data_IF_681973006110
#
_entry.id   IF_681973006110
#
_cell.length_a   1.000
_cell.length_b   1.000
_cell.length_c   1.000
_cell.angle_alpha   90.00
_cell.angle_beta   90.00
_cell.angle_gamma   90.00
#
_symmetry.space_group_name_H-M   'P 1'
#
loop_
_entity.id
_entity.type
_entity.pdbx_description
1 polymer ?
#
# COMPACT_ATOMS: atom_id res chain seq x y z
N UNK A 1 -17.20 -15.46 12.68
CA UNK A 1 -18.42 -15.78 12.51
C UNK A 1 -18.56 -16.70 11.16
N UNK A 2 -18.16 -16.11 9.87
CA UNK A 2 -18.03 -16.83 8.50
C UNK A 2 -17.53 -17.99 8.56
N UNK A 3 -16.22 -18.21 9.49
CA UNK A 3 -15.69 -19.68 9.48
C UNK A 3 -16.60 -20.65 10.13
N UNK A 4 -17.02 -20.68 11.12
CA UNK A 4 -18.33 -21.13 11.68
C UNK A 4 -19.30 -21.68 10.88
N UNK A 5 -19.94 -20.47 9.64
CA UNK A 5 -20.86 -20.89 8.76
C UNK A 5 -20.35 -21.53 7.60
N UNK A 6 -19.45 -21.45 7.21
CA UNK A 6 -18.70 -22.29 6.27
C UNK A 6 -18.21 -23.52 6.49
N UNK A 7 -18.28 -24.26 7.91
CA UNK A 7 -17.84 -25.22 8.57
C UNK A 7 -19.50 -26.31 8.82
N UNK A 8 -20.32 -25.13 8.83
CA UNK A 8 -21.83 -25.36 9.13
C UNK A 8 -22.34 -25.64 7.64
N UNK A 9 -22.03 -24.82 7.10
CA UNK A 9 -22.33 -25.46 5.16
C UNK A 9 -22.26 -26.47 5.17
N UNK A 10 -20.74 -26.89 5.19
CA UNK A 10 -19.89 -28.17 4.71
C UNK A 10 -20.40 -29.69 5.22
N UNK A 11 -20.82 -29.27 6.85
CA UNK A 11 -21.36 -30.11 7.88
C UNK A 11 -22.97 -30.97 7.02
N UNK A 12 -23.58 -29.58 7.10
CA UNK A 12 -25.17 -29.76 6.42
C UNK A 12 -25.01 -30.57 5.17
N UNK A 13 -24.11 -30.22 4.18
CA UNK A 13 -23.88 -31.11 2.74
C UNK A 13 -23.18 -32.10 2.85
N UNK A 14 -22.78 -32.38 4.06
CA UNK A 14 -22.28 -33.69 4.44
C UNK A 14 -21.17 -33.91 3.61
N UNK A 15 -20.19 -32.74 3.03
CA UNK A 15 -18.55 -32.70 2.55
C UNK A 15 -18.17 -31.93 3.53
N UNK A 16 -16.49 -33.08 3.34
CA UNK A 16 -15.43 -33.04 4.47
C UNK A 16 -14.23 -32.44 4.05
N UNK A 17 -14.00 -31.24 3.44
CA UNK A 17 -12.90 -29.86 3.06
C UNK A 17 -11.99 -30.42 3.68
N UNK A 18 -11.00 -29.76 3.67
CA UNK A 18 -9.96 -28.83 5.14
C UNK A 18 -10.31 -27.54 4.78
N UNK A 19 -10.80 -27.36 6.34
CA UNK A 19 -11.15 -25.83 5.92
C UNK A 19 -10.28 -24.90 7.30
N UNK A 20 -9.85 -24.21 6.85
CA UNK A 20 -8.68 -23.10 7.65
C UNK A 20 -9.40 -22.11 8.42
N UNK A 21 -9.30 -21.41 8.82
CA UNK A 21 -9.68 -20.13 9.77
C UNK A 21 -7.89 -18.66 9.66
N UNK A 22 -8.94 -18.10 9.12
CA UNK A 22 -7.64 -16.42 9.16
C UNK A 22 -7.92 -15.54 9.95
N UNK A 23 -7.77 -14.37 10.77
CA UNK A 23 -8.06 -13.35 10.76
C UNK A 23 -7.19 -11.87 10.32
N UNK A 24 -8.07 -10.61 9.68
CA UNK A 24 -7.26 -10.11 8.91
C UNK A 24 -7.91 -8.81 9.17
N UNK A 25 -7.19 -7.64 8.69
CA UNK A 25 -8.38 -6.24 8.37
C UNK A 25 -8.41 -5.51 9.93
N UNK A 26 -7.68 -6.45 11.01
CA UNK A 26 -8.80 -5.42 11.71
C UNK A 26 -8.13 -3.98 11.81
N UNK A 27 -9.35 -3.28 12.58
CA UNK A 27 -8.62 -1.50 12.82
C UNK A 27 -8.20 -1.23 11.69
N UNK A 28 -8.27 -0.77 10.26
CA UNK A 28 -7.89 -1.07 8.92
C UNK A 28 -6.59 -1.11 8.86
N UNK A 29 -6.39 -2.44 9.87
CA UNK A 29 -4.78 -3.04 9.18
C UNK A 29 -4.34 -3.50 7.50
N UNK A 30 -3.91 -2.99 6.87
CA UNK A 30 -3.71 -3.55 5.48
C UNK A 30 -4.13 -5.20 5.27
N UNK A 31 -4.20 -5.13 3.97
CA UNK A 31 -4.45 -6.34 3.34
C UNK A 31 -4.52 -6.60 1.88
N UNK A 32 -2.85 -6.68 1.68
CA UNK A 32 -2.12 -6.29 0.28
C UNK A 32 -2.25 -7.69 -0.49
N UNK A 33 -1.70 -7.83 -1.73
CA UNK A 33 -1.82 -8.78 -2.28
C UNK A 33 -0.68 -10.22 -2.03
N UNK A 34 0.35 -9.68 -1.39
CA UNK A 34 1.46 -10.23 -0.53
C UNK A 34 0.86 -11.25 0.63
N UNK A 35 0.08 -10.59 1.11
CA UNK A 35 -0.86 -11.39 2.62
C UNK A 35 -1.80 -12.17 1.95
N UNK A 36 -2.48 -11.78 0.44
CA UNK A 36 -3.24 -13.00 0.13
C UNK A 36 -2.36 -14.09 -0.34
N UNK A 37 -1.59 -13.81 -1.09
CA UNK A 37 -0.78 -14.83 -1.81
C UNK A 37 -0.04 -15.71 -0.45
N UNK A 38 0.07 -15.40 1.08
CA UNK A 38 0.48 -16.04 2.02
C UNK A 38 -0.56 -16.54 2.48
N UNK A 39 -1.74 -16.55 2.64
CA UNK A 39 -3.28 -16.85 2.89
C UNK A 39 -3.19 -18.27 1.62
N UNK A 40 -3.00 -18.25 0.45
CA UNK A 40 -3.07 -19.64 -0.49
C UNK A 40 -1.82 -20.48 -0.61
N UNK A 41 -0.33 -20.35 -0.06
CA UNK A 41 0.41 -20.41 0.28
C UNK A 41 0.68 -21.66 1.30
N UNK A 42 0.09 -20.99 2.81
CA UNK A 42 -0.39 -22.10 3.75
C UNK A 42 -1.78 -22.57 3.61
N UNK A 43 -2.52 -22.51 2.75
CA UNK A 43 -3.80 -23.71 2.25
C UNK A 43 -2.72 -24.90 1.71
N UNK A 44 -1.68 -24.23 0.33
CA UNK A 44 -1.20 -25.53 -0.57
C UNK A 44 -0.17 -26.26 0.43
N UNK A 45 0.23 -25.64 1.77
CA UNK A 45 1.12 -26.27 2.40
C UNK A 45 0.86 -28.03 2.74
N UNK A 46 1.66 -28.54 3.18
CA UNK A 46 1.91 -30.08 3.89
C UNK A 46 0.76 -30.05 5.36
N UNK A 47 0.92 -28.72 6.17
CA UNK A 47 0.15 -28.61 7.23
C UNK A 47 -0.50 -27.35 7.27
N UNK A 48 -1.18 -26.92 6.68
CA UNK A 48 -1.96 -25.66 6.68
C UNK A 48 -2.24 -24.75 8.16
N UNK A 49 -1.29 -23.84 8.35
CA UNK A 49 -1.76 -23.39 9.93
C UNK A 49 -2.83 -22.90 10.09
N UNK A 50 -4.12 -23.35 10.65
CA UNK A 50 -5.31 -23.29 11.20
C UNK A 50 -5.25 -21.90 12.06
N UNK A 51 -6.46 -21.10 12.59
CA UNK A 51 -6.63 -19.93 13.55
C UNK A 51 -5.66 -19.16 13.08
N UNK A 52 -4.90 -18.54 11.75
CA UNK A 52 -3.78 -17.95 11.55
C UNK A 52 -4.19 -16.41 11.42
N UNK A 53 -3.19 -15.51 12.21
CA UNK A 53 -3.61 -13.60 11.51
C UNK A 53 -2.35 -13.58 10.27
N UNK A 54 -3.02 -12.69 9.42
CA UNK A 54 -2.33 -11.65 8.45
C UNK A 54 -2.13 -10.46 8.40
N UNK A 55 -0.73 -9.71 8.21
CA UNK A 55 -0.89 -8.06 8.60
C UNK A 55 -0.18 -7.85 9.73
N UNK A 56 0.32 -8.85 10.51
CA UNK A 56 1.25 -8.61 12.10
C UNK A 56 2.36 -9.72 12.37
N UNK A 57 2.72 -9.28 12.83
CA UNK A 57 3.96 -10.19 13.42
C UNK A 57 3.74 -10.32 14.61
N UNK A 58 3.13 -11.76 15.10
CA UNK A 58 3.18 -11.86 16.26
C UNK A 58 3.59 -13.66 17.16
N UNK A 59 4.81 -12.85 17.84
CA UNK A 59 5.94 -13.42 18.42
C UNK A 59 5.38 -14.16 19.85
N UNK A 60 4.51 -13.93 19.81
CA UNK A 60 3.92 -14.10 21.17
C UNK A 60 3.16 -15.68 20.99
N UNK A 61 2.18 -15.47 20.06
CA UNK A 61 1.17 -16.99 19.87
C UNK A 61 1.81 -17.64 18.87
N UNK A 62 2.49 -16.96 18.08
CA UNK A 62 2.89 -17.61 16.90
C UNK A 62 1.87 -17.68 15.63
N UNK A 63 0.64 -16.64 15.66
CA UNK A 63 0.03 -17.17 14.73
C UNK A 63 0.08 -16.72 13.34
N UNK A 64 0.85 -15.70 13.55
CA UNK A 64 0.83 -14.87 12.09
C UNK A 64 1.80 -15.84 10.79
N UNK A 65 0.82 -15.41 9.93
CA UNK A 65 2.31 -15.78 8.46
C UNK A 65 2.53 -14.67 8.20
N UNK A 66 4.08 -15.75 7.58
CA UNK A 66 4.96 -14.65 6.85
C UNK A 66 4.59 -14.09 5.33
N UNK A 67 4.57 -13.28 4.83
CA UNK A 67 4.21 -12.75 3.18
C UNK A 67 5.45 -11.63 2.73
N UNK A 68 5.15 -11.67 1.42
CA UNK A 68 6.08 -10.92 0.67
C UNK A 68 5.24 -9.51 0.28
N UNK A 69 6.21 -8.33 0.90
CA UNK A 69 5.77 -7.29 1.18
C UNK A 69 5.92 -6.45 -0.13
N UNK A 70 7.02 -7.02 -1.45
CA UNK A 70 6.74 -6.29 -2.45
C UNK A 70 5.98 -6.81 -3.84
N UNK A 71 5.33 -7.80 -3.53
CA UNK A 71 4.27 -8.47 -4.54
C UNK A 71 3.51 -6.99 -5.08
N UNK A 72 3.48 -6.88 -6.19
CA UNK A 72 2.46 -6.10 -7.38
C UNK A 72 1.81 -6.96 -7.98
N UNK A 73 0.22 -6.86 -7.52
CA UNK A 73 -1.03 -7.14 -8.59
C UNK A 73 -1.78 -6.52 -9.73
N UNK A 74 -0.96 -5.44 -9.26
CA UNK A 74 -1.68 -4.49 -10.68
C UNK A 74 -1.77 -4.94 -11.50
N UNK A 75 -2.93 -4.55 -12.24
CA UNK A 75 -3.47 -4.68 -14.07
C UNK A 75 -1.86 -3.59 -14.96
N UNK A 76 -1.35 -4.45 -15.59
CA UNK A 76 -0.45 -3.52 -16.50
C UNK A 76 -0.81 -2.42 -17.33
N UNK A 77 -0.03 -1.12 -16.88
CA UNK A 77 -0.67 -0.48 -17.62
C UNK A 77 -1.52 0.95 -16.81
N UNK A 78 -1.18 0.20 -15.36
CA UNK A 78 -1.75 0.66 -14.39
C UNK A 78 -0.24 2.32 -14.14
N UNK A 79 -0.82 3.28 -13.75
CA UNK A 79 0.23 3.48 -13.20
C UNK A 79 -0.22 4.31 -11.82
N UNK A 80 0.74 4.08 -10.68
CA UNK A 80 0.69 4.56 -9.54
C UNK A 80 1.16 5.13 -8.90
N UNK A 81 0.54 6.78 -7.86
CA UNK A 81 1.41 7.56 -7.59
C UNK A 81 0.98 7.75 -6.22
N UNK A 82 2.14 7.90 -5.05
CA UNK A 82 2.13 8.77 -3.76
C UNK A 82 2.31 9.74 -3.87
N UNK A 83 1.69 10.56 -2.57
CA UNK A 83 2.36 12.13 -2.92
C UNK A 83 2.37 12.10 -1.41
N UNK A 84 3.45 12.54 -1.02
CA UNK A 84 3.60 13.41 0.34
C UNK A 84 3.43 14.41 0.74
N UNK A 85 2.17 14.82 1.32
CA UNK A 85 1.74 16.40 1.64
C UNK A 85 1.55 16.33 3.29
N UNK A 86 1.74 18.02 4.04
CA UNK A 86 1.51 18.27 4.98
C UNK A 86 0.02 18.80 5.38
N UNK A 87 -0.83 18.70 6.45
CA UNK A 87 -1.84 19.11 6.87
C UNK A 87 -2.70 20.46 6.57
N UNK A 88 -3.49 20.88 5.68
CA UNK A 88 -3.69 21.53 5.15
C UNK A 88 -2.50 22.49 4.23
N UNK A 89 -2.21 21.88 3.48
CA UNK A 89 -0.99 22.63 2.51
C UNK A 89 -1.55 22.22 0.95
N UNK A 90 -2.73 21.54 0.77
CA UNK A 90 -3.84 21.67 -0.59
C UNK A 90 -3.70 20.12 -1.02
N UNK A 91 -2.42 19.89 -0.77
CA UNK A 91 -2.32 18.18 -1.40
C UNK A 91 -3.20 17.22 -1.70
N UNK A 92 -3.75 17.03 -0.97
CA UNK A 92 -5.06 16.63 -1.20
C UNK A 92 -6.42 16.43 -1.77
N UNK A 93 -6.42 18.01 -1.52
CA UNK A 93 -7.39 18.86 -2.52
C UNK A 93 -7.00 18.62 -4.16
N UNK A 94 -5.72 19.10 -4.47
CA UNK A 94 -5.04 18.95 -5.99
C UNK A 94 -5.14 17.58 -6.64
N UNK A 95 -5.14 16.23 -5.42
CA UNK A 95 -4.95 14.83 -5.65
C UNK A 95 -6.39 15.01 -6.17
N UNK A 96 -7.62 15.05 -5.52
CA UNK A 96 -8.72 14.96 -6.00
C UNK A 96 -9.06 15.65 -7.01
N UNK A 97 -8.57 16.58 -7.12
CA UNK A 97 -8.99 17.32 -8.31
C UNK A 97 -8.37 16.64 -9.57
N UNK A 98 -7.04 16.01 -9.36
CA UNK A 98 -6.10 15.35 -10.46
C UNK A 98 -7.05 14.17 -11.22
N UNK A 99 -7.49 13.67 -10.03
CA UNK A 99 -8.42 12.48 -9.98
C UNK A 99 -9.75 12.71 -10.70
N UNK A 100 -10.86 13.59 -10.54
CA UNK A 100 -11.19 14.20 -11.20
C UNK A 100 -11.10 14.45 -12.86
N UNK A 101 -10.10 15.44 -12.87
CA UNK A 101 -9.66 16.14 -14.22
C UNK A 101 -9.57 14.61 -15.14
N UNK A 102 -8.57 13.50 -14.76
CA UNK A 102 -7.95 12.44 -15.39
C UNK A 102 -9.32 11.77 -15.83
N UNK A 103 -10.24 11.49 -15.06
CA UNK A 103 -11.59 10.41 -14.85
C UNK A 103 -12.54 11.34 -15.72
N UNK A 104 -12.60 12.65 -15.57
CA UNK A 104 -13.98 13.08 -16.97
C UNK A 104 -12.91 13.38 -18.00
N UNK A 105 -11.87 13.06 -18.50
CA UNK A 105 -11.36 13.86 -19.75
C UNK A 105 -10.82 12.68 -20.35
N UNK A 106 -10.68 11.45 -19.95
CA UNK A 106 -9.96 10.13 -20.37
C UNK A 106 -10.88 9.29 -20.72
N UNK A 107 -10.28 8.28 -21.02
CA UNK A 107 -11.28 6.58 -21.04
C UNK A 107 -10.97 5.88 -19.48
N UNK A 108 -9.81 6.60 -18.73
CA UNK A 108 -8.98 5.73 -17.77
C UNK A 108 -9.78 5.71 -16.09
N UNK A 109 -9.72 4.66 -15.54
CA UNK A 109 -10.25 4.25 -14.42
C UNK A 109 -9.36 5.36 -13.54
N UNK A 110 -9.63 5.76 -12.26
CA UNK A 110 -9.18 6.46 -11.54
C UNK A 110 -9.56 6.25 -10.50
N UNK A 111 -8.88 5.91 -9.53
CA UNK A 111 -8.85 5.26 -7.79
C UNK A 111 -7.78 6.67 -7.17
N UNK A 112 -8.31 7.00 -5.96
CA UNK A 112 -8.09 7.41 -5.01
C UNK A 112 -8.07 7.41 -3.38
N UNK A 113 -7.35 6.77 -3.04
CA UNK A 113 -7.31 7.00 -1.09
C UNK A 113 -5.91 8.06 -0.62
N UNK A 114 -6.82 8.08 0.92
CA UNK A 114 -6.12 9.36 1.22
C UNK A 114 -5.90 9.23 2.74
N UNK A 115 -4.89 9.30 3.17
CA UNK A 115 -3.99 8.54 4.37
C UNK A 115 -3.45 9.40 5.07
N UNK A 116 -4.27 10.20 6.13
CA UNK A 116 -4.20 11.35 7.44
C UNK A 116 -3.64 10.82 8.79
N UNK A 117 -2.71 11.63 9.11
CA UNK A 117 -2.37 11.47 10.68
C UNK A 117 -3.42 11.71 11.49
N UNK A 118 -3.90 11.27 12.71
CA UNK A 118 -4.94 11.97 13.63
C UNK A 118 -4.66 13.46 14.11
N UNK A 119 -3.52 13.77 13.65
CA UNK A 119 -3.84 14.98 14.19
C UNK A 119 -4.57 16.17 13.20
N UNK A 120 -4.86 17.18 13.93
CA UNK A 120 -6.17 18.19 13.24
C UNK A 120 -5.60 19.19 11.98
N UNK A 121 -4.22 19.35 12.85
CA UNK A 121 -3.56 20.21 11.87
C UNK A 121 -1.61 19.74 11.98
N UNK A 122 -1.16 20.11 10.99
CA UNK A 122 0.56 19.63 10.79
C UNK A 122 0.48 18.01 10.98
N UNK A 123 -0.44 17.41 10.57
CA UNK A 123 -0.33 16.09 10.49
C UNK A 123 0.30 15.69 9.00
N UNK A 124 0.93 14.43 8.91
CA UNK A 124 1.32 14.17 7.58
C UNK A 124 0.22 13.58 7.08
N UNK A 125 -0.10 13.63 5.22
CA UNK A 125 -0.66 13.44 4.04
C UNK A 125 -0.40 12.27 3.55
N UNK A 126 -0.88 11.26 3.12
CA UNK A 126 -0.21 10.39 2.15
C UNK A 126 -1.60 9.98 1.20
N UNK A 127 -1.76 10.58 -0.08
CA UNK A 127 -2.21 10.20 -1.45
C UNK A 127 -1.94 9.34 -1.98
N UNK A 128 -2.51 8.32 -2.58
CA UNK A 128 -2.82 7.50 -3.20
C UNK A 128 -3.47 7.67 -4.47
N UNK A 129 -3.15 7.45 -5.34
CA UNK A 129 -3.82 7.65 -6.58
C UNK A 129 -3.10 6.33 -7.59
N UNK A 130 -4.27 5.68 -8.19
CA UNK A 130 -4.23 4.92 -9.78
C UNK A 130 -4.61 5.33 -10.50
N UNK A 131 -4.35 4.70 -12.16
CA UNK A 131 -4.82 5.53 -12.94
C UNK A 131 -3.83 4.16 -14.52
N UNK A 132 -5.58 3.54 -14.97
CA UNK A 132 -5.36 2.67 -15.85
C UNK A 132 -6.27 2.23 -16.52
N UNK A 133 -6.58 1.77 -17.55
CA UNK A 133 -7.41 1.14 -19.00
C UNK A 133 -8.01 0.22 -18.07
N UNK A 134 -8.10 -0.39 -17.21
CA UNK A 134 -8.05 -1.37 -16.51
C UNK A 134 -9.24 -1.35 -15.25
N UNK A 135 -10.23 -1.92 -14.96
CA UNK A 135 -11.00 -1.26 -13.68
C UNK A 135 -10.06 -1.72 -12.73
N UNK A 136 -9.64 -0.44 -11.52
CA UNK A 136 -9.08 -0.71 -10.54
C UNK A 136 -9.31 -1.51 -9.52
N UNK A 137 -9.37 -2.68 -8.85
CA UNK A 137 -9.79 -3.43 -7.94
C UNK A 137 -8.92 -3.29 -6.38
N UNK A 138 -7.84 -2.82 -6.72
CA UNK A 138 -6.71 -2.47 -6.01
C UNK A 138 -6.88 -1.72 -4.53
N UNK A 139 -8.08 -2.59 -3.61
CA UNK A 139 -8.20 -1.37 -2.51
C UNK A 139 -7.42 -2.15 -1.20
N UNK A 140 -5.90 -1.43 -1.62
CA UNK A 140 -4.68 -1.32 -0.62
C UNK A 140 -4.00 -0.71 -0.93
N UNK A 141 -2.92 -0.08 0.00
CA UNK A 141 -1.95 1.24 -0.23
C UNK A 141 -0.85 0.78 -1.55
N UNK A 142 -0.44 2.19 -2.00
CA UNK A 142 0.40 1.61 -3.30
C UNK A 142 2.12 1.06 -2.48
N UNK A 143 2.63 -0.01 -2.63
CA UNK A 143 3.74 -0.89 -2.85
C UNK A 143 4.55 -0.48 -4.12
N UNK A 144 3.96 -0.31 -4.75
CA UNK A 144 5.28 -0.30 -6.14
C UNK A 144 4.98 1.32 -6.73
N UNK A 145 4.95 2.34 -6.43
CA UNK A 145 5.30 3.73 -6.91
C UNK A 145 5.73 3.73 -8.57
N UNK A 146 5.25 4.16 -9.55
CA UNK A 146 5.99 4.85 -10.31
C UNK A 146 6.38 6.36 -10.78
N UNK A 147 5.42 6.81 -9.90
CA UNK A 147 5.92 8.52 -9.13
C UNK A 147 5.19 8.32 -7.83
N UNK A 148 6.55 9.29 -7.29
CA UNK A 148 6.61 9.65 -5.74
C UNK A 148 7.01 10.95 -5.57
N UNK A 149 6.09 12.13 -5.24
CA UNK A 149 6.00 13.45 -4.89
C UNK A 149 6.32 14.22 -3.35
N UNK A 150 7.13 14.50 -2.71
CA UNK A 150 7.08 14.99 -1.54
C UNK A 150 7.41 16.62 -1.54
N UNK A 151 6.35 16.93 -1.26
CA UNK A 151 5.95 18.27 -0.93
C UNK A 151 6.33 19.35 0.27
N UNK A 152 6.74 18.56 1.22
CA UNK A 152 7.53 19.20 2.45
C UNK A 152 8.91 18.47 2.59
N UNK A 153 9.94 19.26 2.23
CA UNK A 153 11.06 18.85 2.49
C UNK A 153 11.52 18.54 3.68
N UNK A 154 11.56 18.88 4.79
CA UNK A 154 11.43 17.95 6.14
C UNK A 154 11.37 16.50 6.22
N UNK A 155 10.47 15.99 5.66
CA UNK A 155 10.23 14.32 5.14
C UNK A 155 10.97 13.37 4.70
N UNK A 156 11.74 14.19 3.68
CA UNK A 156 13.61 13.31 3.28
C UNK A 156 14.22 12.64 4.55
N UNK A 157 14.27 13.77 5.61
CA UNK A 157 15.13 12.90 6.58
C UNK A 157 14.33 12.52 7.94
N UNK A 158 12.72 12.14 7.63
CA UNK A 158 11.89 11.56 8.70
C UNK A 158 11.48 10.24 8.33
N UNK A 159 11.23 10.53 7.08
CA UNK A 159 10.54 9.09 6.18
C UNK A 159 10.84 8.19 5.58
N UNK A 160 10.69 7.15 5.19
CA UNK A 160 11.04 6.80 4.15
C UNK A 160 10.11 6.84 2.92
N UNK A 161 10.09 7.96 2.23
CA UNK A 161 9.61 8.52 1.41
C UNK A 161 9.58 7.58 -0.09
N UNK A 162 10.43 7.17 -0.68
CA UNK A 162 11.27 6.29 -1.75
C UNK A 162 10.58 4.27 -1.47
N UNK A 163 10.22 4.16 -0.21
CA UNK A 163 9.60 3.14 0.01
C UNK A 163 9.05 2.25 -1.09
N UNK A 164 9.17 1.45 -1.86
CA UNK A 164 8.44 0.52 -3.27
C UNK A 164 8.33 1.62 -4.26
N UNK A 165 9.69 2.67 -4.07
CA UNK A 165 9.53 3.25 -5.90
C UNK A 165 10.40 2.26 -6.91
N UNK A 166 9.23 2.55 -8.19
CA UNK A 166 9.62 1.21 -9.21
C UNK A 166 11.31 1.94 -9.85
N UNK A 167 11.88 0.49 -10.58
CA UNK A 167 13.04 1.34 -10.93
C UNK A 167 12.64 1.96 -11.83
N UNK A 168 13.31 3.39 -12.47
CA UNK A 168 13.33 4.15 -13.37
C UNK A 168 12.04 5.22 -12.91
N UNK A 169 11.27 5.18 -11.70
CA UNK A 169 10.23 5.90 -11.09
C UNK A 169 10.75 7.15 -11.23
N UNK A 170 9.24 8.41 -11.12
CA UNK A 170 10.29 9.50 -11.02
C UNK A 170 9.60 10.08 -9.45
N UNK A 171 11.13 10.91 -9.11
CA UNK A 171 11.22 11.31 -7.49
C UNK A 171 10.74 12.79 -7.51
N UNK A 172 9.59 13.81 -7.16
CA UNK A 172 9.51 14.67 -7.20
C UNK A 172 9.52 15.34 -6.07
N UNK A 173 10.94 15.94 -5.82
CA UNK A 173 11.14 17.01 -4.33
C UNK A 173 10.87 17.92 -4.18
N UNK A 174 9.45 18.75 -3.56
CA UNK A 174 9.37 20.72 -2.99
C UNK A 174 10.79 21.14 -1.98
N UNK A 175 11.53 21.49 -2.74
CA UNK A 175 12.89 21.73 -2.03
C UNK A 175 13.30 23.21 -2.06
N UNK A 176 14.07 24.19 -1.53
CA UNK A 176 14.93 25.01 -1.46
C UNK A 176 16.50 25.30 -1.49
N UNK A 177 16.72 23.87 -1.82
CA UNK A 177 17.71 23.42 -1.92
C UNK A 177 18.30 23.00 -3.35
N UNK A 178 19.72 23.87 -3.42
CA UNK A 178 21.02 23.37 -4.33
C UNK A 178 21.36 22.41 -5.21
N UNK A 179 21.76 21.42 -5.35
CA UNK A 179 22.21 20.64 -5.93
C UNK A 179 23.70 20.26 -4.82
N UNK A 180 24.55 21.15 -4.41
CA UNK A 180 25.22 21.22 -3.21
C UNK A 180 24.63 21.08 -2.07
N UNK A 181 23.55 21.70 -1.76
CA UNK A 181 22.56 21.25 -0.44
C UNK A 181 21.99 20.18 0.04
N UNK A 182 21.64 19.92 -1.75
CA UNK A 182 21.19 18.29 -1.51
C UNK A 182 22.02 16.95 -1.22
N UNK A 183 23.69 17.22 -1.56
CA UNK A 183 24.58 16.22 -1.52
C UNK A 183 24.85 16.16 -0.01
N UNK A 184 24.45 17.21 0.86
CA UNK A 184 24.86 17.48 2.34
C UNK A 184 23.57 16.91 3.10
N UNK A 185 22.83 17.44 2.71
CA UNK A 185 21.53 17.05 3.78
C UNK A 185 20.25 15.89 3.10
N UNK A 186 20.50 14.84 1.99
CA UNK A 186 20.10 13.62 1.34
C UNK A 186 20.63 12.85 2.57
N UNK A 187 19.70 12.17 2.94
CA UNK A 187 20.44 10.65 3.81
C UNK A 187 20.57 9.89 2.52
N UNK A 188 21.98 8.89 3.03
CA UNK A 188 22.77 7.93 2.22
C UNK A 188 21.93 6.90 1.78
N UNK A 189 20.36 6.45 2.22
CA UNK A 189 19.91 5.65 1.92
C UNK A 189 19.32 5.95 0.76
N UNK A 190 18.22 7.87 1.06
CA UNK A 190 17.59 8.26 -0.18
C UNK A 190 18.75 8.30 -1.51
N UNK A 191 19.74 8.65 -1.08
CA UNK A 191 20.54 9.07 -2.53
C UNK A 191 21.57 7.53 -3.45
N UNK A 192 21.10 6.46 -2.68
CA UNK A 192 21.45 5.04 -2.55
C UNK A 192 20.42 4.51 -3.98
N UNK A 193 18.66 4.93 -3.26
CA UNK A 193 18.03 4.67 -4.32
C UNK A 193 17.64 5.41 -5.63
N UNK A 194 18.33 6.88 -5.41
CA UNK A 194 18.01 7.38 -6.69
C UNK A 194 19.42 7.22 -7.55
N UNK A 195 19.85 7.00 -7.14
CA UNK A 195 21.06 6.33 -8.06
C UNK A 195 21.19 4.79 -8.78
N UNK A 196 20.42 4.10 -8.13
CA UNK A 196 19.87 2.38 -8.77
C UNK A 196 18.65 3.01 -9.62
#
# INVERSE_FOLDING_TARGET
PLYLDVCTAFMEAKEAPEVVNGRYGLGSKEFSPGMVEAVYKNLAGSTPKNHFTIGIKDDVTNTSLEYDHSLDTTPEGTVQCKFWGLGSDGTVGANKQAIKIIGDNTDLFAQGYFSYDSKKSGGITISHLRFGEKPIQSTYLINAADYVACHKDTYVNTYDILDGIKDGGTFVLNCHWTLEDMEKIFPASLKRTLAE
#
